data_IF_682666046562
#
_entry.id   IF_682666046562
#
_cell.length_a   1.000
_cell.length_b   1.000
_cell.length_c   1.000
_cell.angle_alpha   90.00
_cell.angle_beta   90.00
_cell.angle_gamma   90.00
#
_symmetry.space_group_name_H-M   'P 1'
#
loop_
_entity.id
_entity.type
_entity.pdbx_description
1 polymer ?
#
# COMPACT_ATOMS: atom_id res chain seq x y z
N UNK A 1 14.18 24.34 -15.70
CA UNK A 1 13.78 23.34 -14.27
C UNK A 1 12.84 23.80 -13.33
N UNK A 2 12.53 25.06 -13.12
CA UNK A 2 12.39 25.81 -11.69
C UNK A 2 10.14 25.70 -11.74
N UNK A 3 10.34 25.81 -13.14
CA UNK A 3 8.85 26.12 -13.50
C UNK A 3 7.98 24.82 -13.06
N UNK A 4 8.51 23.18 -13.87
CA UNK A 4 7.68 22.11 -13.51
C UNK A 4 7.64 22.06 -11.93
N UNK A 5 8.34 22.43 -10.68
CA UNK A 5 8.74 22.48 -9.34
C UNK A 5 7.34 23.27 -8.51
N UNK A 6 7.29 24.08 -9.34
CA UNK A 6 6.09 25.65 -9.60
C UNK A 6 4.98 24.84 -9.69
N UNK A 7 4.53 24.18 -10.80
CA UNK A 7 3.21 23.47 -11.04
C UNK A 7 3.09 22.08 -10.66
N UNK A 8 4.04 21.50 -9.86
CA UNK A 8 3.79 20.51 -9.08
C UNK A 8 3.41 20.96 -7.67
N UNK A 9 3.99 21.87 -7.01
CA UNK A 9 3.54 22.79 -5.73
C UNK A 9 2.11 23.01 -5.98
N UNK A 10 1.77 23.96 -7.28
CA UNK A 10 0.18 24.38 -7.05
C UNK A 10 -0.61 23.38 -7.36
N UNK A 11 0.14 22.01 -8.48
CA UNK A 11 -1.39 20.92 -8.23
C UNK A 11 -1.23 20.54 -7.24
N UNK A 12 -0.32 19.95 -6.22
CA UNK A 12 -0.18 19.68 -5.02
C UNK A 12 -0.61 20.23 -3.86
N UNK A 13 -0.77 21.57 -3.80
CA UNK A 13 -1.22 22.49 -2.60
C UNK A 13 -2.62 22.86 -3.10
N UNK A 14 -3.29 23.08 -4.50
CA UNK A 14 -4.28 22.56 -5.36
C UNK A 14 -5.80 21.67 -4.69
N UNK A 15 -4.78 20.15 -4.52
CA UNK A 15 -5.11 18.78 -4.06
C UNK A 15 -5.48 18.88 -2.80
N UNK A 16 -5.01 19.85 -2.40
CA UNK A 16 -4.85 19.82 -0.48
C UNK A 16 -6.63 20.56 -0.22
N UNK A 17 -6.33 21.74 -1.19
CA UNK A 17 -7.62 22.65 -0.52
C UNK A 17 -8.82 21.72 -1.37
N UNK A 18 -8.79 20.92 -2.38
CA UNK A 18 -9.94 20.62 -3.33
C UNK A 18 -10.96 19.24 -2.26
N UNK A 19 -9.30 18.50 -1.94
CA UNK A 19 -9.62 17.48 -1.08
C UNK A 19 -9.49 17.40 0.58
N UNK A 20 -9.38 18.46 1.10
CA UNK A 20 -8.92 19.17 2.52
C UNK A 20 -7.68 18.55 3.32
N UNK A 21 -6.96 17.72 2.92
CA UNK A 21 -5.59 17.01 3.26
C UNK A 21 -4.75 18.09 3.18
N UNK A 22 -3.93 18.09 4.60
CA UNK A 22 -2.68 18.55 4.78
C UNK A 22 -2.21 18.07 3.52
N UNK A 23 -0.85 19.11 2.76
CA UNK A 23 -0.03 18.51 1.39
C UNK A 23 0.95 17.93 2.42
N UNK A 24 1.37 18.75 2.82
CA UNK A 24 2.91 18.36 3.89
C UNK A 24 2.65 16.69 4.25
N UNK A 25 1.63 16.16 5.09
CA UNK A 25 1.48 14.74 5.62
C UNK A 25 1.58 13.79 3.96
N UNK A 26 0.74 14.45 3.07
CA UNK A 26 0.07 13.34 2.69
C UNK A 26 2.00 13.07 1.65
N UNK A 27 2.64 14.65 1.28
CA UNK A 27 4.26 14.32 0.78
C UNK A 27 4.67 13.19 1.83
N UNK A 28 5.10 13.98 3.33
CA UNK A 28 5.53 13.06 3.90
C UNK A 28 5.87 11.89 3.97
N UNK A 29 4.34 11.41 4.07
CA UNK A 29 3.82 9.74 4.14
C UNK A 29 3.77 8.96 2.68
N UNK A 30 4.02 9.75 1.98
CA UNK A 30 4.45 8.68 0.27
C UNK A 30 5.48 9.12 0.19
N UNK A 31 6.37 10.29 0.12
CA UNK A 31 8.21 10.07 0.29
C UNK A 31 8.81 9.26 1.57
N UNK A 32 8.27 9.18 2.96
CA UNK A 32 8.58 8.59 3.57
C UNK A 32 8.12 7.29 3.85
N UNK A 33 7.19 6.60 2.94
CA UNK A 33 6.58 4.95 2.26
C UNK A 33 7.85 4.47 1.45
N UNK A 34 8.16 5.48 0.26
CA UNK A 34 9.25 5.07 -0.51
C UNK A 34 10.19 4.34 -0.45
N UNK A 35 10.70 4.53 0.62
CA UNK A 35 12.15 3.36 1.13
C UNK A 35 11.77 1.95 1.74
N UNK A 36 10.49 2.43 2.45
CA UNK A 36 10.50 1.37 3.12
C UNK A 36 9.51 0.00 2.41
N UNK A 37 9.39 0.74 1.35
CA UNK A 37 8.32 -0.16 0.14
C UNK A 37 9.20 -0.64 -0.87
N UNK A 38 10.59 -0.01 -1.08
CA UNK A 38 11.46 -0.77 -2.19
C UNK A 38 11.80 -1.95 -1.49
N UNK A 39 12.38 -1.93 0.41
CA UNK A 39 13.02 -2.45 1.21
C UNK A 39 11.96 -3.85 1.09
N UNK A 40 10.69 -3.54 1.05
CA UNK A 40 9.25 -4.79 1.51
C UNK A 40 9.40 -5.40 0.04
N UNK A 41 9.80 -4.87 -1.08
CA UNK A 41 9.82 -5.52 -2.80
C UNK A 41 11.58 -6.11 -2.63
N UNK A 42 12.83 -5.75 -2.10
CA UNK A 42 13.70 -6.17 -2.05
C UNK A 42 13.74 -7.45 -1.00
N UNK A 43 13.10 -7.68 -0.12
CA UNK A 43 12.90 -8.85 0.78
C UNK A 43 11.74 -9.45 0.09
N UNK A 44 10.49 -9.21 -0.61
CA UNK A 44 10.16 -9.72 -1.65
C UNK A 44 10.90 -11.05 -2.84
N UNK A 45 11.47 -9.60 -3.65
CA UNK A 45 12.37 -10.84 -4.34
C UNK A 45 13.50 -11.97 -3.79
N UNK A 46 13.94 -11.59 -2.38
CA UNK A 46 14.62 -12.59 -1.55
C UNK A 46 13.93 -13.61 -1.34
N UNK A 47 12.80 -13.00 -0.70
CA UNK A 47 12.22 -15.03 -0.31
C UNK A 47 12.06 -15.59 -1.45
N UNK A 48 11.47 -14.87 -2.36
CA UNK A 48 10.80 -15.51 -3.78
C UNK A 48 12.06 -16.17 -4.13
N UNK A 49 13.03 -15.75 -4.21
CA UNK A 49 14.31 -16.59 -4.57
C UNK A 49 15.07 -17.69 -3.84
N UNK A 50 14.14 -17.60 -2.23
CA UNK A 50 14.68 -18.93 -1.36
C UNK A 50 13.29 -19.75 -1.09
N UNK A 51 12.52 -19.61 -1.97
CA UNK A 51 11.29 -20.61 -1.86
C UNK A 51 10.40 -20.15 -0.09
N UNK A 52 10.98 -18.72 -0.01
CA UNK A 52 10.55 -18.76 1.47
C UNK A 52 8.92 -18.10 1.48
N UNK A 53 8.30 -17.52 2.35
CA UNK A 53 6.77 -16.88 2.43
C UNK A 53 6.78 -15.84 1.65
N UNK A 54 6.67 -15.61 0.79
CA UNK A 54 6.37 -14.12 0.20
C UNK A 54 5.43 -13.55 1.10
N UNK A 55 4.42 -13.81 1.67
CA UNK A 55 2.97 -13.09 2.07
C UNK A 55 3.35 -12.51 3.31
N UNK A 56 4.34 -12.34 3.85
CA UNK A 56 5.05 -10.73 5.11
C UNK A 56 5.70 -10.09 4.65
N UNK A 57 6.27 -10.67 3.42
CA UNK A 57 6.90 -8.97 2.53
C UNK A 57 5.95 -8.57 1.61
N UNK A 58 5.17 -9.22 0.66
CA UNK A 58 3.83 -8.49 -0.04
C UNK A 58 2.99 -8.07 1.01
N UNK A 59 2.17 -8.49 2.19
CA UNK A 59 1.81 -7.39 2.98
C UNK A 59 2.03 -6.37 3.17
N UNK A 60 3.33 -5.84 3.65
CA UNK A 60 4.30 -5.39 3.99
C UNK A 60 4.29 -4.06 2.89
N UNK A 61 4.63 -4.58 1.90
CA UNK A 61 4.53 -3.94 0.36
C UNK A 61 3.60 -3.34 0.17
N UNK A 62 2.33 -3.81 0.25
CA UNK A 62 1.21 -3.27 0.25
C UNK A 62 1.06 -2.39 0.99
N UNK A 63 0.62 -2.67 2.24
CA UNK A 63 0.68 -1.16 3.30
C UNK A 63 1.09 -0.46 3.21
N UNK A 64 2.80 -0.44 2.97
CA UNK A 64 3.05 1.11 2.59
C UNK A 64 2.86 2.07 1.32
N UNK A 65 2.50 0.72 0.26
CA UNK A 65 1.63 1.29 -0.71
C UNK A 65 0.44 2.15 -0.84
N UNK A 66 -0.26 2.06 0.13
CA UNK A 66 -1.70 2.29 0.64
C UNK A 66 -1.75 2.96 1.49
N UNK A 67 -0.76 3.30 2.24
CA UNK A 67 -0.36 4.00 3.15
C UNK A 67 -0.73 5.45 3.12
N UNK A 68 -0.48 6.14 1.74
CA UNK A 68 -0.63 7.37 1.61
C UNK A 68 -2.79 8.13 1.06
N UNK A 69 -2.71 6.50 0.41
CA UNK A 69 -4.26 6.53 0.16
C UNK A 69 -5.12 6.23 1.68
N UNK A 70 -4.52 5.77 2.20
CA UNK A 70 -5.53 5.24 3.98
C UNK A 70 -5.35 6.67 4.33
N UNK A 71 -4.39 7.72 4.48
CA UNK A 71 -4.59 9.50 4.71
C UNK A 71 -5.65 9.69 4.08
N UNK A 72 -5.62 9.58 2.61
CA UNK A 72 -7.23 10.69 1.93
C UNK A 72 -8.17 10.15 2.71
N UNK A 73 -8.78 8.76 2.61
CA UNK A 73 -9.85 8.32 2.77
C UNK A 73 -9.91 8.97 4.37
N UNK A 74 -9.39 8.92 5.20
CA UNK A 74 -9.43 9.15 6.90
C UNK A 74 -9.48 10.71 6.71
N UNK A 75 -8.85 11.55 6.14
CA UNK A 75 -9.23 13.17 6.11
C UNK A 75 -9.05 13.71 4.84
N UNK A 76 -9.56 13.33 3.78
CA UNK A 76 -10.06 13.80 2.53
C UNK A 76 -11.39 13.45 2.27
N UNK A 77 -12.07 14.60 2.34
CA UNK A 77 -13.55 14.96 1.34
C UNK A 77 -13.46 14.37 -0.11
N UNK A 78 -14.42 13.81 -0.36
CA UNK A 78 -14.31 13.40 -1.76
C UNK A 78 -13.49 12.75 -2.51
N UNK A 79 -12.82 11.35 -1.41
CA UNK A 79 -11.66 10.69 -2.38
C UNK A 79 -12.20 9.77 -3.18
N UNK A 80 -11.50 9.41 -4.76
CA UNK A 80 -12.22 8.61 -5.84
C UNK A 80 -12.67 7.10 -5.57
N UNK A 81 -13.73 6.79 -5.87
CA UNK A 81 -14.22 5.31 -5.48
C UNK A 81 -13.29 4.27 -6.03
N UNK A 82 -12.75 4.83 -7.02
CA UNK A 82 -11.35 3.48 -7.24
C UNK A 82 -10.93 3.30 -6.43
N UNK A 83 -10.04 4.21 -5.52
CA UNK A 83 -8.91 3.99 -4.00
C UNK A 83 -9.73 3.05 -3.32
N UNK A 84 -11.02 3.23 -2.86
CA UNK A 84 -11.78 2.44 -2.02
C UNK A 84 -11.72 0.88 -2.80
N UNK A 85 -11.81 0.24 -4.00
CA UNK A 85 -11.77 -0.49 -4.80
C UNK A 85 -10.64 -1.37 -4.24
N UNK A 86 -9.44 -0.65 -4.84
CA UNK A 86 -7.98 -0.88 -4.62
C UNK A 86 -7.79 -1.37 -3.31
N UNK A 87 -8.09 -0.94 -1.64
CA UNK A 87 -8.36 -1.29 -0.64
C UNK A 87 -8.75 -2.53 -0.62
N UNK A 88 -10.01 -2.45 -1.14
CA UNK A 88 -10.87 -3.93 -0.58
C UNK A 88 -10.25 -4.55 -1.77
N UNK A 89 -10.19 -5.03 -2.42
CA UNK A 89 -9.58 -5.92 -3.60
C UNK A 89 -8.16 -6.44 -2.57
N UNK A 90 -7.55 -5.46 -2.08
CA UNK A 90 -6.06 -5.78 -1.18
C UNK A 90 -6.45 -6.58 0.04
N UNK A 91 -7.47 -6.56 0.38
CA UNK A 91 -8.45 -6.85 2.07
C UNK A 91 -8.40 -8.35 2.15
N UNK A 92 -9.32 -8.25 0.31
CA UNK A 92 -9.87 -9.94 -0.02
C UNK A 92 -8.67 -10.71 -0.63
N UNK A 93 -8.21 -10.02 -0.96
CA UNK A 93 -6.84 -11.18 -1.70
C UNK A 93 -5.63 -11.50 -0.84
N UNK A 94 -5.72 -10.09 0.64
CA UNK A 94 -4.73 -10.77 1.77
C UNK A 94 -5.41 -12.09 2.50
N UNK A 95 -6.89 -12.05 2.90
CA UNK A 95 -7.34 -12.96 3.32
C UNK A 95 -7.75 -14.27 3.16
N UNK A 96 -7.78 -13.95 1.56
CA UNK A 96 -8.31 -15.06 0.89
C UNK A 96 -6.96 -15.94 0.77
N UNK A 97 -5.76 -15.33 0.57
CA UNK A 97 -4.72 -16.15 0.71
C UNK A 97 -4.05 -16.34 1.69
N UNK A 98 -4.09 -16.19 2.84
CA UNK A 98 -3.73 -16.29 4.10
C UNK A 98 -4.98 -17.95 4.51
N UNK A 99 -6.66 -17.75 4.38
CA UNK A 99 -7.30 -18.73 4.34
C UNK A 99 -6.68 -20.15 3.92
N UNK A 100 -6.21 -19.67 2.34
CA UNK A 100 -6.16 -20.92 1.27
C UNK A 100 -4.64 -21.66 1.94
N UNK A 101 -4.01 -21.13 2.78
CA UNK A 101 -2.74 -21.72 2.72
C UNK A 101 -2.74 -22.62 4.16
N UNK A 102 -3.89 -21.62 5.11
CA UNK A 102 -4.23 -22.28 6.40
C UNK A 102 -5.17 -24.11 6.42
N UNK A 103 -5.88 -23.64 5.41
CA UNK A 103 -6.71 -24.64 5.12
C UNK A 103 -5.87 -25.69 4.59
N UNK A 104 -4.99 -25.69 3.71
CA UNK A 104 -4.04 -26.00 2.92
C UNK A 104 -2.72 -27.39 4.01
N UNK A 105 -2.61 -26.41 4.78
CA UNK A 105 -1.62 -27.00 6.03
C UNK A 105 -2.45 -27.67 6.91
N UNK A 106 -3.56 -27.53 7.42
CA UNK A 106 -4.71 -28.51 8.34
C UNK A 106 -4.84 -29.59 7.62
N UNK A 107 -5.26 -29.80 6.18
CA UNK A 107 -5.34 -30.64 5.85
C UNK A 107 -4.12 -31.76 5.42
N UNK A 108 -3.01 -31.54 5.89
CA UNK A 108 -1.75 -32.18 5.52
C UNK A 108 -1.63 -32.86 7.13
N UNK A 109 -1.89 -32.69 7.80
CA UNK A 109 -1.92 -32.90 9.73
C UNK A 109 -2.78 -34.24 9.92
N UNK A 110 -4.30 -34.48 9.11
CA UNK A 110 -4.94 -35.15 9.34
C UNK A 110 -4.66 -36.41 8.36
N UNK A 111 -3.92 -36.01 7.97
CA UNK A 111 -3.36 -37.53 6.75
C UNK A 111 -1.73 -38.18 7.10
N UNK A 112 -1.57 -37.71 8.06
CA UNK A 112 0.03 -38.55 8.60
C UNK A 112 0.25 -39.36 10.04
#
# INVERSE_FOLDING_TARGET
MTELIQTLQEWFFGLGKQYGVNPIVFGSIYVGAIPFFTLSIAWLIRNYRKNKSIILPTLSASFFFISAYLYLIIVGHNVPWWVYGVVVLMIVYGGYTTTKKVRRRIHKVDKG
#
